data_IF_771191934792
#
_entry.id   IF_771191934792
#
_cell.length_a   1.000
_cell.length_b   1.000
_cell.length_c   1.000
_cell.angle_alpha   90.00
_cell.angle_beta   90.00
_cell.angle_gamma   90.00
#
_symmetry.space_group_name_H-M   'P 1'
#
loop_
_entity.id
_entity.type
_entity.pdbx_description
1 polymer ?
#
# COMPACT_ATOMS: atom_id res chain seq x y z
N UNK A 1 -11.72 -33.04 1.90
CA UNK A 1 -12.24 -32.53 3.18
C UNK A 1 -11.19 -30.82 3.77
N UNK A 2 -11.90 -30.30 3.11
CA UNK A 2 -11.84 -28.52 3.03
C UNK A 2 -12.42 -28.25 4.39
N UNK A 3 -11.77 -27.54 5.52
CA UNK A 3 -12.08 -27.02 6.73
C UNK A 3 -12.33 -24.92 6.19
N UNK A 4 -13.37 -25.29 5.71
CA UNK A 4 -14.24 -23.90 5.96
C UNK A 4 -14.32 -23.41 7.23
N UNK A 5 -13.41 -22.95 8.36
CA UNK A 5 -13.67 -22.35 9.33
C UNK A 5 -14.81 -21.19 9.71
N UNK A 6 -15.89 -20.82 9.47
CA UNK A 6 -17.11 -19.53 9.85
C UNK A 6 -16.83 -18.32 10.46
N UNK A 7 -15.38 -18.40 10.89
CA UNK A 7 -14.99 -17.39 12.27
C UNK A 7 -13.88 -16.34 11.41
N UNK A 8 -12.78 -16.84 10.55
CA UNK A 8 -11.76 -16.14 10.35
C UNK A 8 -11.85 -14.73 9.97
N UNK A 9 -13.25 -14.24 8.91
CA UNK A 9 -13.47 -13.26 8.36
C UNK A 9 -13.46 -11.80 9.60
N UNK A 10 -14.20 -12.14 10.70
CA UNK A 10 -14.37 -11.09 11.70
C UNK A 10 -13.01 -10.83 12.02
N UNK A 11 -11.97 -11.58 12.70
CA UNK A 11 -11.17 -11.31 13.83
C UNK A 11 -9.80 -10.38 12.06
N UNK A 12 -9.67 -10.57 11.45
CA UNK A 12 -9.04 -9.76 10.31
C UNK A 12 -9.66 -8.24 9.98
N UNK A 13 -10.66 -8.60 9.93
CA UNK A 13 -11.90 -7.55 9.86
C UNK A 13 -11.49 -6.35 11.10
N UNK A 14 -11.45 -6.37 12.45
CA UNK A 14 -10.94 -5.48 13.40
C UNK A 14 -9.98 -5.56 14.15
N UNK A 15 -8.78 -6.54 13.56
CA UNK A 15 -7.50 -6.27 13.31
C UNK A 15 -6.79 -4.92 12.06
N UNK A 16 -8.01 -4.68 10.82
CA UNK A 16 -7.92 -3.86 9.99
C UNK A 16 -7.71 -2.82 10.81
N UNK A 17 -9.18 -2.37 11.08
CA UNK A 17 -9.66 -1.34 11.95
C UNK A 17 -9.27 -0.93 12.79
N UNK A 18 -8.24 -1.59 13.87
CA UNK A 18 -7.34 -1.26 14.87
C UNK A 18 -6.37 -0.62 14.41
N UNK A 19 -5.76 -1.47 13.15
CA UNK A 19 -4.54 -0.78 12.39
C UNK A 19 -4.78 0.47 12.03
N UNK A 20 -5.57 0.61 11.03
CA UNK A 20 -6.20 1.98 10.86
C UNK A 20 -6.08 2.72 11.37
N UNK A 21 -7.16 2.92 12.99
CA UNK A 21 -6.80 3.75 14.01
C UNK A 21 -5.72 4.42 14.63
N UNK A 22 -4.70 3.27 14.70
CA UNK A 22 -3.47 3.88 15.39
C UNK A 22 -3.02 4.38 14.44
N UNK A 23 -3.00 4.13 13.39
CA UNK A 23 -2.40 5.35 12.42
C UNK A 23 -2.68 6.32 12.25
N UNK A 24 -4.67 6.74 11.96
CA UNK A 24 -4.85 8.06 12.55
C UNK A 24 -4.46 9.10 13.68
N UNK A 25 -4.49 7.91 14.51
CA UNK A 25 -3.87 7.97 15.88
C UNK A 25 -2.75 9.23 16.01
N UNK A 26 -1.84 8.31 15.17
CA UNK A 26 -0.10 8.52 15.04
C UNK A 26 -0.11 9.76 14.34
N UNK A 27 -1.38 10.16 13.19
CA UNK A 27 -1.18 11.40 12.25
C UNK A 27 -1.87 12.43 12.66
N UNK A 28 -2.68 12.29 13.74
CA UNK A 28 -3.14 13.38 14.68
C UNK A 28 -2.48 14.05 15.60
N UNK A 29 -1.44 13.18 16.18
CA UNK A 29 -0.31 13.28 17.25
C UNK A 29 0.67 13.91 16.64
N UNK A 30 1.67 13.64 15.27
CA UNK A 30 1.95 14.65 14.74
C UNK A 30 1.97 16.03 13.68
N UNK A 31 0.74 15.74 13.70
CA UNK A 31 -0.20 17.24 13.08
C UNK A 31 0.19 18.53 13.25
N UNK A 32 -0.11 18.80 14.26
CA UNK A 32 0.60 20.25 15.42
C UNK A 32 1.66 20.37 14.92
N UNK A 33 2.87 19.54 14.95
CA UNK A 33 4.52 19.75 14.85
C UNK A 33 4.69 19.87 13.46
N UNK A 34 3.74 18.84 12.54
CA UNK A 34 4.08 19.55 11.06
C UNK A 34 3.53 20.81 10.64
N UNK A 35 2.51 21.22 10.99
CA UNK A 35 2.12 22.79 10.23
C UNK A 35 3.45 23.41 11.28
N UNK A 36 3.72 23.77 12.38
CA UNK A 36 4.66 24.50 12.76
C UNK A 36 6.44 24.29 12.04
N UNK A 37 6.69 23.24 11.27
CA UNK A 37 7.75 22.59 10.77
C UNK A 37 7.87 22.84 8.96
N UNK A 38 6.68 21.89 8.66
CA UNK A 38 6.89 21.69 7.80
C UNK A 38 6.07 22.60 6.72
N UNK A 39 4.73 23.82 7.23
CA UNK A 39 3.86 24.32 6.20
C UNK A 39 4.11 25.87 6.69
N UNK A 40 4.75 26.03 7.69
CA UNK A 40 5.29 27.64 8.27
C UNK A 40 6.21 28.25 7.93
N UNK A 41 7.49 27.65 8.07
CA UNK A 41 8.64 28.58 7.21
C UNK A 41 9.50 28.38 6.54
N UNK A 42 9.76 27.38 5.05
CA UNK A 42 10.64 27.37 4.49
C UNK A 42 10.11 27.37 2.88
N UNK A 43 10.88 27.36 2.26
CA UNK A 43 11.04 27.02 0.73
C UNK A 43 10.85 25.57 0.83
N UNK A 44 9.89 25.20 -0.16
CA UNK A 44 9.47 23.75 -0.56
C UNK A 44 10.84 22.53 -0.33
N UNK A 45 10.82 22.40 0.60
CA UNK A 45 12.10 21.18 0.80
C UNK A 45 11.55 19.62 -0.65
N UNK A 46 12.79 19.30 -1.36
CA UNK A 46 12.08 18.89 -2.43
C UNK A 46 11.93 17.13 -2.35
N UNK A 47 11.86 16.81 -0.79
CA UNK A 47 11.31 15.51 -0.36
C UNK A 47 10.17 15.65 0.21
N UNK A 48 9.53 16.92 0.27
CA UNK A 48 8.19 17.29 1.26
C UNK A 48 6.98 16.58 0.14
N UNK A 49 7.23 16.45 -1.29
CA UNK A 49 5.67 15.51 -1.96
C UNK A 49 5.84 14.29 -1.21
N UNK A 50 7.15 13.77 -1.25
CA UNK A 50 7.21 12.22 -1.06
C UNK A 50 6.90 11.85 0.42
N UNK A 51 7.03 12.54 1.28
CA UNK A 51 7.00 12.79 2.32
C UNK A 51 5.37 12.96 2.74
N UNK A 52 4.52 13.19 1.99
CA UNK A 52 3.18 13.58 1.86
C UNK A 52 2.61 12.52 2.19
N UNK A 53 2.82 11.65 0.06
CA UNK A 53 2.73 10.72 -0.41
C UNK A 53 2.55 9.88 0.94
N UNK A 54 3.53 9.37 1.33
CA UNK A 54 3.81 8.54 2.11
C UNK A 54 2.96 8.17 3.55
N UNK A 55 2.82 9.88 4.12
CA UNK A 55 2.03 9.67 5.03
C UNK A 55 0.14 9.43 4.78
N UNK A 56 -0.23 10.41 3.64
CA UNK A 56 -1.35 10.16 3.56
C UNK A 56 -2.01 8.87 2.28
N UNK A 57 -1.11 8.39 1.80
CA UNK A 57 -1.68 7.39 0.71
C UNK A 57 -2.13 6.41 1.86
N UNK A 58 -1.38 6.02 2.68
CA UNK A 58 -2.30 4.62 3.63
C UNK A 58 -3.84 4.35 3.72
N UNK A 59 -3.95 5.77 4.51
CA UNK A 59 -5.27 6.29 4.62
C UNK A 59 -5.79 6.06 3.79
N UNK A 60 -5.87 6.45 1.98
CA UNK A 60 -6.50 6.44 1.25
C UNK A 60 -6.71 4.99 0.95
N UNK A 61 -5.76 3.87 0.83
CA UNK A 61 -5.27 2.47 0.32
C UNK A 61 -6.60 1.90 1.88
N UNK A 62 -6.37 2.87 3.11
CA UNK A 62 -7.31 1.85 4.10
C UNK A 62 -8.39 2.36 4.02
N UNK A 63 -9.10 3.47 3.77
CA UNK A 63 -10.31 3.51 3.24
C UNK A 63 -10.92 2.65 1.69
N UNK A 64 -10.47 2.68 0.94
CA UNK A 64 -10.68 1.64 0.00
C UNK A 64 -11.21 0.36 0.18
N UNK A 65 -10.10 -0.44 1.25
CA UNK A 65 -9.99 -1.38 1.98
C UNK A 65 -11.52 -1.62 2.79
N UNK A 66 -11.66 -0.96 3.69
CA UNK A 66 -12.69 -1.03 4.53
C UNK A 66 -14.01 -0.62 3.93
N UNK A 67 -14.31 -0.10 2.88
CA UNK A 67 -15.30 -0.41 1.71
C UNK A 67 -15.93 -1.52 0.95
N UNK A 68 -14.60 -2.08 1.01
CA UNK A 68 -14.63 -3.02 -0.20
C UNK A 68 -15.19 -4.50 0.78
N UNK A 69 -14.08 -4.15 2.13
CA UNK A 69 -14.65 -5.52 3.00
C UNK A 69 -16.54 -5.64 3.59
N UNK A 70 -16.53 -4.21 3.84
CA UNK A 70 -18.04 -4.17 3.86
C UNK A 70 -19.43 -5.38 3.19
N UNK A 71 -18.72 -5.15 2.15
CA UNK A 71 -19.91 -6.12 0.96
C UNK A 71 -19.52 -7.03 0.25
N UNK A 72 -18.76 -7.99 0.37
CA UNK A 72 -18.18 -9.00 -0.16
C UNK A 72 -18.78 -9.84 -1.28
N UNK A 73 -19.02 -9.35 -2.47
CA UNK A 73 -18.98 -10.24 -3.85
C UNK A 73 -17.78 -10.44 -3.92
N UNK A 74 -17.76 -12.22 -4.27
CA UNK A 74 -16.48 -12.74 -5.21
C UNK A 74 -15.71 -11.88 -6.18
N UNK A 75 -16.54 -11.21 -7.08
CA UNK A 75 -16.12 -10.48 -8.05
C UNK A 75 -15.33 -8.98 -7.40
N UNK A 76 -16.02 -8.08 -6.16
CA UNK A 76 -15.35 -7.07 -5.54
C UNK A 76 -14.02 -7.66 -5.02
N UNK A 77 -14.24 -8.98 -3.81
CA UNK A 77 -13.04 -9.18 -3.67
C UNK A 77 -11.74 -9.71 -4.64
N UNK A 78 -12.02 -9.84 -5.98
CA UNK A 78 -10.38 -9.64 -6.95
C UNK A 78 -10.27 -8.45 -7.49
N UNK A 79 -11.47 -7.30 -7.19
CA UNK A 79 -10.98 -6.06 -7.38
C UNK A 79 -10.32 -5.41 -6.38
N UNK A 80 -10.47 -5.65 -4.99
CA UNK A 80 -9.80 -5.39 -4.29
C UNK A 80 -8.19 -6.04 -3.90
N UNK A 81 -7.87 -6.85 -4.72
CA UNK A 81 -6.65 -8.05 -4.58
C UNK A 81 -6.27 -7.07 -5.39
N UNK A 82 -6.72 -6.80 -7.14
CA UNK A 82 -6.33 -5.74 -8.41
C UNK A 82 -5.92 -4.32 -7.51
N UNK A 83 -6.30 -3.73 -6.88
CA UNK A 83 -6.36 -2.13 -6.65
C UNK A 83 -5.92 -2.37 -5.33
N UNK A 84 -5.74 -2.97 -4.06
CA UNK A 84 -5.23 -2.89 -2.90
C UNK A 84 -3.76 -3.27 -3.30
N UNK A 85 -3.24 -4.36 -4.24
CA UNK A 85 -1.59 -4.94 -3.96
C UNK A 85 -1.11 -3.50 -4.80
N UNK A 86 -1.42 -2.79 -6.18
CA UNK A 86 -0.28 -2.16 -6.82
C UNK A 86 -0.49 -0.79 -5.59
N UNK A 87 -1.32 -0.14 -4.93
CA UNK A 87 -1.29 0.39 -4.06
C UNK A 87 -0.06 0.01 -2.61
N UNK A 88 -0.20 -0.89 -2.23
CA UNK A 88 0.81 -1.30 -1.11
C UNK A 88 1.89 -1.31 -1.56
N UNK A 89 2.27 -1.86 -2.63
CA UNK A 89 3.80 -1.97 -3.40
C UNK A 89 4.43 0.00 -3.33
N UNK A 90 3.29 0.49 -4.00
CA UNK A 90 3.62 1.71 -4.03
C UNK A 90 4.09 2.81 -2.61
N UNK A 91 2.95 2.13 -1.76
CA UNK A 91 2.96 2.98 -0.33
C UNK A 91 4.28 2.06 0.59
N UNK A 92 4.99 1.12 0.12
CA UNK A 92 6.48 0.42 0.71
C UNK A 92 7.59 0.88 -0.41
N UNK A 93 7.38 1.64 -1.50
CA UNK A 93 8.65 1.81 -2.47
C UNK A 93 8.76 3.55 -1.51
N UNK A 94 7.49 4.27 -1.10
CA UNK A 94 7.76 5.55 -1.28
C UNK A 94 8.30 5.61 0.72
N UNK A 95 8.12 4.58 1.85
CA UNK A 95 9.10 4.25 3.11
C UNK A 95 10.19 3.98 2.65
N UNK A 96 10.60 3.27 1.89
CA UNK A 96 12.29 2.36 1.59
C UNK A 96 12.78 3.73 1.37
N UNK A 97 11.95 4.77 0.26
CA UNK A 97 13.23 5.79 -0.43
C UNK A 97 12.94 7.00 1.04
N UNK A 98 12.47 7.22 1.89
CA UNK A 98 12.27 8.14 2.72
C UNK A 98 13.44 7.40 3.93
N UNK A 99 13.42 6.06 4.26
CA UNK A 99 14.30 5.21 4.77
C UNK A 99 15.72 5.90 4.63
N UNK A 100 15.76 5.17 3.34
CA UNK A 100 17.24 5.55 2.32
C UNK A 100 17.76 7.10 2.53
N UNK A 101 16.93 8.16 2.09
CA UNK A 101 17.10 9.35 2.10
C UNK A 101 18.14 9.72 3.39
N UNK A 102 17.12 9.41 4.85
CA UNK A 102 17.59 9.24 6.19
C UNK A 102 18.98 8.98 6.43
N UNK A 103 18.94 7.76 5.46
CA UNK A 103 20.22 6.73 6.84
C UNK A 103 21.44 7.39 5.88
N UNK A 104 21.05 8.34 4.06
CA UNK A 104 22.04 8.64 3.57
C UNK A 104 22.52 9.89 4.23
N UNK A 105 21.70 10.77 4.56
CA UNK A 105 22.07 11.69 5.29
C UNK A 105 23.01 11.41 6.39
N UNK A 106 22.56 10.54 7.28
CA UNK A 106 23.60 10.34 8.55
C UNK A 106 24.76 9.74 8.11
N UNK A 107 24.57 9.22 7.36
CA UNK A 107 26.26 9.23 6.64
C UNK A 107 27.11 9.91 5.50
N UNK A 108 26.69 10.69 6.06
CA UNK A 108 27.54 12.50 5.07
C UNK A 108 27.65 11.96 3.30
N UNK A 109 26.54 11.39 2.95
CA UNK A 109 26.84 10.92 1.64
C UNK A 109 27.88 10.05 1.17
N UNK A 110 28.23 9.38 1.88
CA UNK A 110 29.16 8.20 1.16
C UNK A 110 28.49 6.88 0.28
N UNK A 111 29.34 7.27 -1.28
CA UNK A 111 29.05 6.89 -2.68
C UNK A 111 28.96 5.04 -2.13
N UNK A 112 29.34 4.43 -1.12
CA UNK A 112 29.35 2.92 -1.05
C UNK A 112 27.77 2.86 -0.14
N UNK A 113 27.42 3.50 0.43
CA UNK A 113 26.23 3.26 1.18
C UNK A 113 25.16 3.75 -0.05
N UNK A 114 25.23 4.41 -1.25
CA UNK A 114 24.04 4.52 -2.39
C UNK A 114 24.70 3.22 -2.77
N UNK A 115 25.27 2.54 -3.20
CA UNK A 115 25.34 1.50 -3.88
C UNK A 115 24.53 0.26 -2.98
N UNK A 116 24.87 0.31 -2.12
CA UNK A 116 24.25 -0.64 -1.50
C UNK A 116 22.74 -0.72 -1.16
N UNK A 117 22.49 0.33 -1.22
CA UNK A 117 21.12 0.56 -1.35
C UNK A 117 20.43 0.64 -2.78
N UNK A 118 21.11 0.79 -3.77
CA UNK A 118 20.74 0.19 -4.54
C UNK A 118 20.39 -1.09 -4.76
N UNK A 119 21.78 -2.07 -4.49
CA UNK A 119 21.43 -3.43 -4.39
C UNK A 119 20.46 -3.96 -4.01
N UNK A 120 20.16 -3.59 -2.21
CA UNK A 120 18.99 -4.13 -1.30
C UNK A 120 18.06 -3.98 -2.27
N UNK A 121 17.52 -2.31 -2.74
CA UNK A 121 16.25 -2.52 -3.40
C UNK A 121 15.98 -3.23 -4.89
N UNK A 122 17.21 -3.46 -5.56
CA UNK A 122 17.08 -4.32 -6.60
C UNK A 122 16.59 -5.50 -6.05
N UNK A 123 17.27 -6.28 -4.97
CA UNK A 123 17.16 -7.64 -4.70
C UNK A 123 15.52 -7.75 -4.23
N UNK A 124 14.92 -6.66 -3.09
CA UNK A 124 13.70 -6.70 -2.84
C UNK A 124 12.61 -6.50 -3.29
N UNK A 125 12.81 -5.40 -4.61
CA UNK A 125 11.76 -5.04 -5.68
C UNK A 125 11.84 -5.94 -6.91
N UNK A 126 12.51 -6.09 -6.61
CA UNK A 126 12.57 -7.33 -8.65
C UNK A 126 11.13 -8.71 -7.73
N UNK A 127 11.80 -9.19 -7.16
CA UNK A 127 10.26 -10.53 -6.58
C UNK A 127 8.99 -9.85 -6.26
N UNK A 128 9.04 -8.44 -5.65
CA UNK A 128 7.68 -7.92 -5.01
C UNK A 128 7.15 -7.54 -6.09
N UNK A 129 7.56 -7.13 -7.45
CA UNK A 129 6.70 -6.95 -8.77
C UNK A 129 6.60 -7.72 -9.25
N UNK A 130 7.41 -8.91 -9.76
CA UNK A 130 6.90 -10.10 -10.41
C UNK A 130 5.98 -10.78 -9.62
N UNK A 131 6.12 -10.62 -8.40
CA UNK A 131 4.77 -11.33 -7.30
C UNK A 131 3.40 -10.36 -7.65
N UNK A 132 3.56 -9.32 -8.16
CA UNK A 132 2.02 -8.34 -7.89
C UNK A 132 1.81 -8.66 -9.67
N UNK A 133 3.04 -8.68 -10.32
CA UNK A 133 2.63 -8.91 -11.83
C UNK A 133 1.93 -10.35 -12.41
N UNK A 134 2.27 -11.33 -11.53
CA UNK A 134 1.43 -12.52 -11.72
C UNK A 134 0.02 -12.50 -10.99
N UNK A 135 -0.31 -12.08 -9.79
CA UNK A 135 -1.64 -11.68 -9.31
C UNK A 135 -2.22 -11.26 -10.00
N UNK A 136 -1.89 -10.02 -10.70
CA UNK A 136 -2.75 -8.57 -11.61
C UNK A 136 -3.16 -9.76 -12.85
N UNK A 137 -2.08 -10.23 -13.40
CA UNK A 137 -2.35 -11.26 -13.97
C UNK A 137 -3.45 -12.25 -14.46
N UNK A 138 -3.51 -12.98 -13.25
CA UNK A 138 -4.33 -13.81 -12.44
C UNK A 138 -5.56 -13.36 -12.58
N UNK A 139 -5.87 -12.41 -11.69
CA UNK A 139 -7.02 -11.22 -11.32
C UNK A 139 -7.39 -11.39 -12.66
N UNK A 140 -6.54 -10.34 -13.18
CA UNK A 140 -7.42 -9.86 -14.90
C UNK A 140 -7.98 -11.04 -15.62
N UNK A 141 -6.67 -12.20 -16.08
CA UNK A 141 -8.18 -13.46 -16.36
C UNK A 141 -9.24 -13.52 -15.95
N UNK A 142 -9.54 -14.14 -14.93
CA UNK A 142 -10.93 -14.65 -13.97
C UNK A 142 -11.73 -13.40 -14.15
N UNK A 143 -11.30 -11.65 -14.16
CA UNK A 143 -12.44 -10.71 -14.32
C UNK A 143 -12.89 -11.22 -15.76
N UNK A 144 -12.04 -11.07 -16.92
CA UNK A 144 -12.80 -11.49 -18.35
C UNK A 144 -13.56 -12.90 -18.77
N UNK A 145 -12.65 -13.78 -17.46
CA UNK A 145 -14.28 -15.37 -17.57
C UNK A 145 -15.27 -14.91 -17.42
N UNK A 146 -15.49 -14.38 -15.94
CA UNK A 146 -16.58 -13.97 -15.64
C UNK A 146 -17.50 -12.80 -16.58
N UNK A 147 -16.87 -12.01 -16.89
CA UNK A 147 -17.49 -11.12 -18.02
C UNK A 147 -18.21 -11.61 -19.04
N UNK A 148 -17.63 -12.79 -19.49
CA UNK A 148 -17.58 -13.57 -20.86
C UNK A 148 -18.86 -14.49 -20.58
N UNK A 149 -18.91 -15.12 -19.61
CA UNK A 149 -20.27 -15.92 -18.93
C UNK A 149 -21.74 -15.14 -18.50
N UNK A 150 -21.31 -14.09 -18.22
CA UNK A 150 -22.29 -12.85 -17.94
C UNK A 150 -23.37 -12.68 -19.39
N UNK A 151 -22.22 -12.43 -20.59
CA UNK A 151 -22.90 -11.72 -21.74
C UNK A 151 -23.67 -13.12 -22.51
N UNK A 152 -23.00 -14.47 -22.17
CA UNK A 152 -24.04 -15.80 -22.56
C UNK A 152 -24.82 -16.29 -22.20
N UNK A 153 -24.94 -15.13 -20.63
CA UNK A 153 -26.60 -15.77 -19.72
C UNK A 153 -27.63 -14.78 -20.37
N UNK A 154 -27.59 -13.65 -21.29
CA UNK A 154 -28.15 -12.80 -21.58
C UNK A 154 -29.00 -12.62 -23.20
N UNK A 155 -28.45 -14.23 -23.75
CA UNK A 155 -28.56 -14.18 -24.63
C UNK A 155 -29.35 -15.89 -24.59
#
# INVERSE_FOLDING_TARGET
MSLTTPGSNSSSYYSFIASVTVLVYDLLLLLPTEIDYVWLPRPLHPFLPLFIFNRYWPLINAAIAIKLLHYPSAAQCRLLSYIAGPLAVIGIFASQAILMIRTYAIWDRHRVVFWCFIGIGIFCFIPTAVSLVIELTTSKCGLLAIRDSRELNIV
#
